data_IF_362500335781
#
_entry.id   IF_362500335781
#
_cell.length_a   1.000
_cell.length_b   1.000
_cell.length_c   1.000
_cell.angle_alpha   90.00
_cell.angle_beta   90.00
_cell.angle_gamma   90.00
#
_symmetry.space_group_name_H-M   'P 1'
#
loop_
_entity.id
_entity.type
_entity.pdbx_description
1 polymer ?
#
# COMPACT_ATOMS: atom_id res chain seq x y z
N UNK A 1 -9.56 31.22 -1.31
CA UNK A 1 -8.18 31.13 -1.78
C UNK A 1 -7.55 30.40 -2.57
N UNK A 2 -7.21 31.29 -3.91
CA UNK A 2 -6.09 30.15 -4.92
C UNK A 2 -5.54 28.88 -4.04
N UNK A 3 -5.51 27.45 -4.60
CA UNK A 3 -4.50 26.39 -3.58
C UNK A 3 -3.38 26.52 -4.61
N UNK A 4 -2.03 26.48 -3.74
CA UNK A 4 -0.67 26.63 -4.08
C UNK A 4 -0.59 25.37 -4.74
N UNK A 5 0.17 25.67 -6.12
CA UNK A 5 0.48 24.94 -7.24
C UNK A 5 1.70 23.57 -6.48
N UNK A 6 2.24 23.87 -5.43
CA UNK A 6 3.20 23.05 -4.72
C UNK A 6 2.27 22.21 -4.32
N UNK A 7 0.69 22.37 -3.58
CA UNK A 7 0.50 21.26 -2.95
C UNK A 7 -0.28 20.57 -4.34
N UNK A 8 -0.23 20.57 -5.13
CA UNK A 8 -0.90 19.88 -6.28
C UNK A 8 0.15 18.56 -7.20
N UNK A 9 1.11 18.87 -6.64
CA UNK A 9 2.37 18.41 -7.28
C UNK A 9 3.25 18.05 -5.86
N UNK A 10 2.34 17.36 -5.22
CA UNK A 10 3.27 16.34 -3.95
C UNK A 10 3.99 15.19 -3.95
N UNK A 11 3.38 14.73 -4.63
CA UNK A 11 3.40 13.23 -5.44
C UNK A 11 4.48 13.10 -6.68
N UNK A 12 5.57 12.79 -5.70
CA UNK A 12 6.77 12.80 -6.54
C UNK A 12 7.86 11.95 -6.41
N UNK A 13 7.64 10.57 -7.47
CA UNK A 13 8.52 9.36 -7.60
C UNK A 13 8.47 9.03 -9.05
N UNK A 14 9.94 8.33 -9.13
CA UNK A 14 9.80 7.84 -10.79
C UNK A 14 8.99 6.31 -10.54
N UNK A 15 8.69 6.25 -11.93
CA UNK A 15 7.75 5.05 -12.28
C UNK A 15 8.36 4.05 -11.74
N UNK A 16 7.67 2.77 -11.11
CA UNK A 16 7.57 1.85 -10.71
C UNK A 16 7.19 1.11 -11.32
N UNK A 17 8.65 -0.15 -11.42
CA UNK A 17 8.23 -1.74 -12.56
C UNK A 17 8.18 -2.18 -11.75
N UNK A 18 7.85 -3.55 -12.54
CA UNK A 18 8.15 -4.95 -11.91
C UNK A 18 9.20 -5.83 -11.01
N UNK A 19 9.92 -4.90 -11.70
CA UNK A 19 11.21 -5.09 -11.00
C UNK A 19 11.43 -4.91 -9.92
N UNK A 20 11.11 -3.43 -9.44
CA UNK A 20 11.15 -2.64 -8.13
C UNK A 20 10.33 -3.64 -6.86
N UNK A 21 9.45 -4.53 -7.61
CA UNK A 21 8.53 -4.97 -6.48
C UNK A 21 8.82 -6.98 -6.33
N UNK A 22 10.02 -7.04 -7.00
CA UNK A 22 10.89 -8.13 -7.03
C UNK A 22 11.06 -8.34 -5.66
N UNK A 23 10.62 -9.50 -4.82
CA UNK A 23 11.46 -10.09 -3.22
C UNK A 23 12.08 -11.32 -3.60
N UNK A 24 13.68 -10.92 -3.50
CA UNK A 24 14.06 -12.14 -3.58
C UNK A 24 14.13 -13.05 -2.44
N UNK A 25 13.52 -14.64 -2.32
CA UNK A 25 13.14 -15.31 -0.94
C UNK A 25 14.47 -16.48 -0.99
N UNK A 26 15.24 -16.87 -0.09
CA UNK A 26 15.94 -17.47 -0.27
C UNK A 26 16.08 -18.75 1.58
N UNK A 27 14.52 -18.66 1.57
CA UNK A 27 14.34 -19.60 3.16
C UNK A 27 13.24 -18.43 3.90
N UNK A 28 12.49 -19.21 5.46
CA UNK A 28 12.03 -18.35 5.62
C UNK A 28 12.11 -16.67 5.82
N UNK A 29 10.93 -15.75 5.51
CA UNK A 29 10.97 -14.37 5.20
C UNK A 29 10.04 -13.64 6.26
N UNK A 30 10.47 -12.22 6.57
CA UNK A 30 10.08 -11.61 7.62
C UNK A 30 8.66 -11.72 6.91
N UNK A 31 7.83 -11.64 8.01
CA UNK A 31 5.93 -11.74 7.32
C UNK A 31 5.60 -10.61 8.35
N UNK A 32 4.42 -9.37 7.93
CA UNK A 32 3.93 -8.94 8.30
C UNK A 32 2.41 -9.42 8.61
N UNK A 33 1.90 -9.89 10.11
CA UNK A 33 0.50 -10.77 9.82
C UNK A 33 -0.46 -10.18 10.76
N UNK A 34 -1.69 -9.60 10.22
CA UNK A 34 -2.57 -8.63 10.28
C UNK A 34 -3.11 -9.19 11.50
N UNK A 35 -3.25 -8.96 12.46
CA UNK A 35 -4.27 -9.25 13.97
C UNK A 35 -5.93 -8.47 13.53
N UNK A 36 -6.81 -9.05 13.65
CA UNK A 36 -8.22 -9.39 12.81
C UNK A 36 -8.42 -8.16 14.09
N UNK A 37 -9.56 -7.08 13.95
CA UNK A 37 -10.02 -6.01 14.78
C UNK A 37 -8.96 -5.27 15.73
N UNK A 38 -7.66 -5.13 14.81
CA UNK A 38 -6.91 -4.30 15.91
C UNK A 38 -5.92 -3.72 14.54
N UNK A 39 -5.44 -2.66 15.16
CA UNK A 39 -3.93 -1.88 14.55
C UNK A 39 -2.52 -2.49 14.35
N UNK A 40 -2.79 -3.28 15.84
CA UNK A 40 -1.32 -4.17 15.84
C UNK A 40 -1.11 -5.04 14.99
N UNK A 41 0.21 -5.24 14.77
CA UNK A 41 0.74 -6.64 13.90
C UNK A 41 1.22 -7.46 14.92
N UNK A 42 1.40 -9.18 14.04
CA UNK A 42 2.79 -10.03 14.52
C UNK A 42 3.49 -9.90 13.90
N UNK A 43 4.75 -10.51 14.08
CA UNK A 43 5.92 -10.37 13.22
C UNK A 43 6.38 -11.61 13.48
N UNK A 44 6.19 -12.42 12.00
CA UNK A 44 5.86 -13.51 11.91
C UNK A 44 7.30 -14.49 10.98
N UNK A 45 7.99 -15.19 11.09
CA UNK A 45 9.06 -15.41 10.58
C UNK A 45 8.86 -17.12 10.01
N UNK A 46 8.32 -17.14 8.31
CA UNK A 46 7.80 -18.05 8.06
C UNK A 46 8.43 -18.61 6.73
N UNK A 47 8.27 -19.57 6.04
CA UNK A 47 8.23 -20.12 4.56
C UNK A 47 7.33 -19.76 3.57
N UNK A 48 7.33 -18.96 2.71
CA UNK A 48 6.24 -18.39 2.06
C UNK A 48 6.53 -18.87 0.70
N UNK A 49 5.43 -18.72 -0.47
CA UNK A 49 5.22 -18.68 -1.60
C UNK A 49 6.58 -18.24 -2.61
N UNK A 50 7.20 -19.17 -3.34
CA UNK A 50 8.30 -18.54 -3.98
C UNK A 50 8.00 -18.86 -5.66
N UNK A 51 8.57 -17.69 -6.31
CA UNK A 51 8.21 -18.60 -7.62
C UNK A 51 9.38 -18.15 -8.43
N UNK A 52 10.83 -18.62 -8.82
CA UNK A 52 12.34 -18.44 -9.51
C UNK A 52 13.25 -17.89 -8.74
N UNK A 53 13.13 -18.02 -7.12
CA UNK A 53 13.93 -17.37 -6.05
C UNK A 53 12.84 -16.09 -6.07
N UNK A 54 11.47 -15.70 -6.23
CA UNK A 54 11.21 -14.14 -5.65
C UNK A 54 9.73 -15.15 -5.45
N UNK A 55 9.64 -14.23 -3.95
CA UNK A 55 8.10 -14.24 -3.42
C UNK A 55 7.07 -14.06 -4.17
N UNK A 56 5.90 -14.89 -4.56
CA UNK A 56 4.70 -14.58 -5.07
C UNK A 56 3.74 -14.60 -4.41
N UNK A 57 2.39 -13.72 -4.48
CA UNK A 57 1.38 -13.86 -3.44
C UNK A 57 0.64 -15.23 -4.05
N UNK A 58 -0.34 -15.51 -2.78
CA UNK A 58 -1.22 -16.76 -2.83
C UNK A 58 -2.35 -16.38 -2.29
N UNK A 59 -3.20 -17.19 -2.01
CA UNK A 59 -4.56 -17.25 -1.30
C UNK A 59 -3.89 -17.00 0.30
N UNK A 60 -2.83 -16.89 0.94
CA UNK A 60 -2.36 -16.69 2.49
C UNK A 60 -1.58 -15.67 2.25
N UNK A 61 -1.10 -15.12 1.50
CA UNK A 61 -0.11 -13.71 1.60
C UNK A 61 -0.33 -13.12 0.49
N UNK A 62 -0.24 -11.92 0.48
CA UNK A 62 -0.49 -10.51 -0.53
C UNK A 62 1.22 -9.57 -0.21
N UNK A 63 1.59 -9.15 -1.63
CA UNK A 63 2.79 -8.47 -1.43
C UNK A 63 2.32 -7.08 -0.84
N UNK A 64 2.73 -6.64 0.26
CA UNK A 64 2.82 -5.35 0.39
C UNK A 64 3.85 -4.62 0.07
N UNK A 65 4.01 -3.41 -0.70
CA UNK A 65 4.84 -2.33 -1.20
C UNK A 65 4.56 -0.65 -0.73
N UNK A 66 5.85 -0.34 -0.26
CA UNK A 66 5.90 1.14 0.18
C UNK A 66 6.95 2.01 -0.65
N UNK A 67 6.87 2.84 -1.23
CA UNK A 67 7.14 4.13 -2.20
C UNK A 67 7.48 5.13 -1.59
N UNK A 68 8.66 5.77 -1.55
CA UNK A 68 8.62 7.23 -0.80
C UNK A 68 8.31 8.04 -2.16
N UNK A 69 7.61 9.28 -1.84
CA UNK A 69 7.14 9.86 -3.02
C UNK A 69 7.21 11.48 -2.33
N UNK A 70 7.75 11.91 -1.75
CA UNK A 70 8.46 13.15 -1.41
C UNK A 70 9.57 13.70 -2.63
N UNK A 71 10.32 12.75 -3.14
CA UNK A 71 11.25 13.11 -3.77
C UNK A 71 12.37 13.11 -3.02
N UNK A 72 13.04 12.45 -2.02
CA UNK A 72 13.83 12.44 -0.69
C UNK A 72 14.96 11.43 -1.10
N UNK A 73 14.59 10.63 -1.98
CA UNK A 73 15.68 8.91 -2.01
C UNK A 73 15.36 7.84 -2.69
N UNK A 74 14.12 8.13 -2.68
CA UNK A 74 13.38 6.89 -4.01
C UNK A 74 13.51 5.92 -3.12
N UNK A 75 13.20 5.80 -2.17
CA UNK A 75 12.91 4.07 -1.61
C UNK A 75 11.68 3.53 -1.71
N UNK A 76 12.14 2.46 -1.78
CA UNK A 76 10.96 1.33 -2.47
C UNK A 76 11.71 0.01 -1.54
N UNK A 77 10.21 -0.83 -0.65
CA UNK A 77 10.53 -1.44 -0.04
C UNK A 77 9.04 -2.63 -0.23
N UNK A 78 9.63 -4.00 -0.46
CA UNK A 78 8.31 -4.56 -0.60
C UNK A 78 8.60 -5.75 0.90
N UNK A 79 7.32 -6.36 1.68
CA UNK A 79 7.40 -7.75 1.95
C UNK A 79 6.13 -8.14 2.27
N UNK A 80 6.01 -9.58 2.24
CA UNK A 80 4.81 -10.57 2.41
C UNK A 80 3.70 -10.31 3.91
N UNK A 81 2.41 -9.98 3.05
CA UNK A 81 1.41 -9.41 4.10
C UNK A 81 0.19 -10.69 4.43
N UNK A 82 0.25 -11.33 5.68
CA UNK A 82 -0.51 -12.04 5.76
C UNK A 82 -1.80 -11.68 6.45
N UNK A 83 -3.23 -11.90 6.12
CA UNK A 83 -4.38 -11.21 6.82
C UNK A 83 -5.40 -10.29 6.10
N UNK A 84 -4.68 -9.64 4.75
CA UNK A 84 -5.22 -8.82 4.10
C UNK A 84 -6.28 -9.20 3.19
N UNK A 85 -6.01 -10.28 2.78
CA UNK A 85 -6.99 -11.26 1.79
C UNK A 85 -7.30 -10.83 0.20
N UNK A 86 -6.87 -9.61 -0.38
CA UNK A 86 -7.12 -9.00 -1.57
C UNK A 86 -6.78 -9.99 -2.67
N UNK A 87 -7.78 -10.16 -3.46
CA UNK A 87 -7.61 -11.29 -5.05
C UNK A 87 -8.15 -10.40 -6.02
N UNK A 88 -6.97 -10.93 -7.05
CA UNK A 88 -7.94 -10.55 -8.50
C UNK A 88 -7.20 -9.03 -8.62
N UNK A 89 -6.15 -8.77 -7.85
CA UNK A 89 -5.64 -7.47 -8.37
C UNK A 89 -4.88 -6.49 -7.02
N UNK A 90 -5.04 -5.12 -7.22
CA UNK A 90 -4.18 -4.41 -6.02
C UNK A 90 -4.61 -2.83 -5.80
N UNK A 91 -4.41 -2.64 -4.45
CA UNK A 91 -4.86 -1.34 -4.28
C UNK A 91 -3.76 -0.39 -3.78
N UNK A 92 -3.50 0.69 -3.73
CA UNK A 92 -2.69 1.49 -3.61
C UNK A 92 -3.30 3.10 -3.22
N UNK A 93 -2.69 3.78 -2.07
CA UNK A 93 -2.98 4.97 -1.66
C UNK A 93 -2.00 5.82 -1.10
N UNK A 94 -2.09 7.08 -1.27
CA UNK A 94 -0.78 8.39 -0.54
C UNK A 94 -1.43 8.78 0.95
N UNK A 95 -2.62 7.92 1.26
CA UNK A 95 -2.56 8.29 2.90
C UNK A 95 -2.31 7.06 3.77
N UNK A 96 -1.27 7.27 4.27
CA UNK A 96 -0.44 6.45 4.64
C UNK A 96 0.25 7.04 5.68
N UNK A 97 0.01 6.73 7.36
CA UNK A 97 0.18 7.47 8.37
C UNK A 97 1.81 7.02 8.58
N UNK A 98 2.83 8.00 9.45
CA UNK A 98 2.59 9.32 9.54
C UNK A 98 3.03 10.20 8.00
N UNK A 99 4.16 9.61 7.76
CA UNK A 99 4.91 9.68 6.44
C UNK A 99 4.53 10.26 5.44
N UNK A 100 3.07 9.59 5.05
CA UNK A 100 2.09 9.69 3.97
C UNK A 100 2.84 9.23 2.68
N UNK A 101 3.79 8.17 2.69
CA UNK A 101 4.37 7.83 1.33
C UNK A 101 3.47 6.84 1.01
N UNK A 102 3.13 6.36 -0.42
CA UNK A 102 2.49 5.98 -1.60
C UNK A 102 2.89 4.02 -0.78
N UNK A 103 1.43 3.50 0.14
CA UNK A 103 1.55 1.99 0.42
C UNK A 103 0.57 1.65 -0.87
N UNK A 104 0.51 0.25 -0.74
CA UNK A 104 0.12 -0.44 -2.03
C UNK A 104 0.00 -2.01 -1.59
N UNK A 105 -1.01 -2.84 -1.71
CA UNK A 105 -1.41 -4.26 -1.60
C UNK A 105 -1.92 -5.13 -2.32
N UNK A 106 -1.20 -5.92 -3.24
CA UNK A 106 -1.86 -6.19 -4.15
C UNK A 106 -1.18 -8.29 -3.98
N UNK A 107 -2.28 -8.90 -4.88
CA UNK A 107 -2.20 -10.71 -5.52
C UNK A 107 -1.11 -10.51 -6.74
N UNK A 108 -0.90 -9.67 -7.47
CA UNK A 108 -0.46 -9.70 -8.82
C UNK A 108 0.76 -8.15 -8.81
N UNK A 109 2.03 -8.18 -9.36
CA UNK A 109 2.71 -6.96 -9.72
C UNK A 109 2.60 -6.37 -10.92
N UNK A 110 1.69 -6.47 -11.81
CA UNK A 110 1.41 -6.18 -13.24
C UNK A 110 0.13 -4.87 -12.41
N UNK A 111 -0.63 -5.14 -11.48
CA UNK A 111 -1.71 -4.51 -10.78
C UNK A 111 -1.45 -3.58 -9.74
N UNK A 112 -0.55 -3.75 -9.11
CA UNK A 112 0.72 -3.14 -8.22
C UNK A 112 1.37 -2.08 -9.14
N UNK A 113 2.06 -2.27 -10.14
CA UNK A 113 2.61 -1.38 -11.10
C UNK A 113 1.63 -0.23 -10.75
N UNK A 114 0.54 -0.99 -11.57
CA UNK A 114 -0.85 0.08 -12.39
C UNK A 114 -0.74 0.53 -11.22
N UNK A 115 -1.47 0.31 -10.35
CA UNK A 115 -1.97 1.39 -9.27
C UNK A 115 -1.13 2.32 -8.35
N UNK A 116 -0.14 1.95 -8.44
CA UNK A 116 0.93 3.12 -8.01
C UNK A 116 1.18 3.98 -8.72
N UNK A 117 1.84 3.81 -10.19
CA UNK A 117 2.06 4.91 -10.97
C UNK A 117 0.49 5.84 -11.77
N UNK A 118 -0.61 4.83 -11.29
CA UNK A 118 -1.88 6.13 -11.38
C UNK A 118 -1.74 6.77 -10.66
N UNK A 119 -1.63 6.90 -9.14
CA UNK A 119 -1.52 7.88 -8.11
C UNK A 119 -0.69 9.09 -8.17
N UNK A 120 0.28 8.93 -8.72
CA UNK A 120 0.95 9.95 -9.69
C UNK A 120 0.49 10.92 -10.47
N UNK A 121 -0.79 10.00 -11.41
CA UNK A 121 -1.49 10.74 -12.63
C UNK A 121 -2.19 12.00 -11.77
N UNK A 122 -3.44 11.33 -10.72
CA UNK A 122 -4.25 11.58 -10.11
C UNK A 122 -3.82 12.76 -8.73
N UNK A 123 -2.42 13.22 -8.66
CA UNK A 123 -1.78 13.78 -7.32
C UNK A 123 -2.09 13.12 -6.19
N UNK A 124 -2.25 11.46 -5.85
CA UNK A 124 -3.02 10.87 -5.11
C UNK A 124 -3.84 10.87 -4.45
N UNK A 125 -4.57 9.83 -3.73
CA UNK A 125 -5.89 9.87 -3.02
C UNK A 125 -5.63 8.18 -3.00
N UNK A 126 -6.96 7.50 -3.73
CA UNK A 126 -6.99 6.25 -3.34
C UNK A 126 -7.02 5.55 -4.94
N UNK A 127 -6.28 4.00 -5.21
CA UNK A 127 -6.82 4.03 -6.08
C UNK A 127 -6.81 2.14 -6.70
N UNK A 128 -7.58 1.55 -7.21
CA UNK A 128 -8.13 0.59 -7.22
C UNK A 128 -7.40 -0.40 -8.77
N UNK A 129 -6.59 -1.16 -8.90
CA UNK A 129 -6.22 -1.98 -10.21
C UNK A 129 -6.88 -3.64 -10.25
N UNK A 130 -7.67 -3.93 -10.98
CA UNK A 130 -7.48 -5.41 -11.39
C UNK A 130 -7.30 -5.62 -12.79
N UNK A 131 -6.73 -6.88 -13.51
CA UNK A 131 -7.17 -7.47 -14.46
C UNK A 131 -6.15 -6.51 -15.48
N UNK A 132 -5.26 -5.17 -15.13
CA UNK A 132 -4.63 -4.56 -16.12
C UNK A 132 -5.31 -3.39 -16.53
N UNK A 133 -6.05 -2.99 -15.58
CA UNK A 133 -7.34 -2.03 -15.45
C UNK A 133 -7.34 -1.42 -14.35
N UNK A 134 -7.48 0.32 -14.18
CA UNK A 134 -8.04 1.09 -13.16
C UNK A 134 -9.75 0.52 -12.73
N UNK A 135 -9.76 0.35 -11.94
CA UNK A 135 -10.99 -0.08 -11.45
C UNK A 135 -11.33 1.09 -11.37
N UNK A 136 -11.41 1.51 -9.80
CA UNK A 136 -11.98 2.87 -9.49
C UNK A 136 -10.47 3.76 -8.86
N UNK A 137 -11.14 4.83 -9.29
CA UNK A 137 -9.99 5.95 -8.34
C UNK A 137 -10.92 7.15 -7.31
N UNK A 138 -10.52 7.63 -6.72
CA UNK A 138 -10.41 9.01 -5.56
C UNK A 138 -9.48 9.81 -5.55
N UNK A 139 -9.47 10.83 -6.84
CA UNK A 139 -8.14 11.97 -6.29
C UNK A 139 -8.46 12.49 -5.08
N UNK A 140 -7.35 12.71 -4.44
CA UNK A 140 -6.77 13.75 -3.55
C UNK A 140 -5.69 14.29 -3.56
N UNK A 141 -5.66 15.25 -4.74
CA UNK A 141 -4.57 16.12 -4.94
C UNK A 141 -3.68 17.52 -4.44
N UNK A 142 -4.65 17.83 -3.27
CA UNK A 142 -4.26 18.43 -2.29
C UNK A 142 -2.99 17.55 -1.38
N UNK A 143 -1.83 17.86 -1.58
CA UNK A 143 -0.94 17.50 -0.64
C UNK A 143 -0.63 15.76 -1.03
N UNK A 144 -1.96 15.20 -1.72
CA UNK A 144 -1.90 13.61 -1.90
C UNK A 144 -3.10 13.46 -0.31
N UNK A 145 -4.01 14.31 0.09
CA UNK A 145 -4.76 14.18 1.20
C UNK A 145 -5.93 14.20 1.17
N UNK A 146 -6.17 15.14 0.56
CA UNK A 146 -7.41 16.07 0.64
C UNK A 146 -7.52 16.91 -1.06
N UNK A 147 -9.16 16.76 -0.88
CA UNK A 147 -9.56 17.46 -2.11
C UNK A 147 -10.46 18.76 -2.07
N UNK A 148 -10.66 19.86 -3.24
CA UNK A 148 -11.22 20.53 -3.25
C UNK A 148 -13.03 20.52 -3.97
N UNK A 149 -12.94 19.49 -3.95
CA UNK A 149 -14.06 18.82 -4.58
C UNK A 149 -15.71 19.09 -3.16
N UNK A 150 -16.64 19.17 -3.48
CA UNK A 150 -17.70 19.09 -2.32
C UNK A 150 -17.58 18.22 -1.60
N UNK A 151 -17.80 17.93 -0.31
CA UNK A 151 -17.66 16.83 0.46
C UNK A 151 -18.58 15.62 -0.25
N UNK A 152 -19.76 15.79 -0.84
CA UNK A 152 -20.74 14.92 -1.16
C UNK A 152 -19.98 14.30 -1.83
N UNK A 153 -19.39 15.06 -3.18
CA UNK A 153 -18.55 13.96 -4.07
C UNK A 153 -17.52 13.34 -3.59
N UNK A 154 -16.58 13.77 -2.51
CA UNK A 154 -16.10 12.93 -1.79
C UNK A 154 -15.97 11.95 -1.15
N UNK A 155 -17.39 11.79 -0.35
CA UNK A 155 -18.07 10.90 0.48
C UNK A 155 -18.64 9.31 -0.51
N UNK A 156 -18.96 10.05 -1.87
CA UNK A 156 -19.88 9.26 -2.62
C UNK A 156 -18.72 8.35 -3.25
N UNK A 157 -17.52 9.31 -3.74
CA UNK A 157 -16.44 8.46 -4.16
C UNK A 157 -15.40 7.64 -3.66
N UNK A 158 -15.56 7.55 -2.25
CA UNK A 158 -14.91 6.72 -0.66
C UNK A 158 -15.96 6.12 -1.24
N UNK A 159 -17.28 6.03 -0.59
CA UNK A 159 -18.21 4.73 -0.25
C UNK A 159 -18.40 3.81 -1.74
N UNK A 160 -18.07 4.51 -3.01
CA UNK A 160 -17.89 3.57 -4.03
C UNK A 160 -16.72 2.80 -4.43
N UNK A 161 -15.37 3.45 -3.82
CA UNK A 161 -14.18 2.77 -4.15
C UNK A 161 -14.13 1.73 -3.04
N UNK A 162 -14.39 2.16 -1.37
CA UNK A 162 -14.27 1.24 -0.66
C UNK A 162 -15.32 -0.30 -0.83
N UNK A 163 -16.58 0.09 -1.31
CA UNK A 163 -17.57 -1.05 -2.12
C UNK A 163 -16.39 -1.96 -2.75
N UNK A 164 -15.81 -1.35 -3.95
CA UNK A 164 -15.51 -2.14 -5.21
C UNK A 164 -13.54 -2.98 -4.08
N UNK A 165 -13.33 -2.10 -3.26
CA UNK A 165 -12.13 -2.86 -2.64
C UNK A 165 -12.24 -4.05 -1.78
N UNK A 166 -13.63 -3.85 -1.30
CA UNK A 166 -14.36 -4.95 -0.44
C UNK A 166 -14.59 -6.22 -1.73
N UNK A 167 -14.82 -6.02 -2.71
CA UNK A 167 -15.21 -7.21 -3.93
C UNK A 167 -14.44 -7.63 -4.21
N UNK A 168 -13.10 -6.79 -3.70
CA UNK A 168 -11.84 -7.59 -4.15
C UNK A 168 -11.43 -8.74 -3.19
N UNK A 169 -12.09 -9.10 -2.20
CA UNK A 169 -11.71 -10.37 -1.31
C UNK A 169 -11.70 -10.16 -0.02
N UNK A 170 -10.96 -8.48 -0.04
CA UNK A 170 -10.79 -8.46 1.35
C UNK A 170 -11.53 -8.85 2.83
N UNK A 171 -11.47 -9.12 3.54
CA UNK A 171 -12.21 -9.68 4.32
C UNK A 171 -12.47 -9.08 5.56
N UNK A 172 -14.33 -9.16 5.95
CA UNK A 172 -14.26 -8.27 6.96
C UNK A 172 -14.08 -8.76 8.29
N UNK A 173 -13.47 -8.06 9.47
CA UNK A 173 -13.55 -6.64 9.55
C UNK A 173 -12.08 -5.68 9.21
N UNK A 174 -11.34 -5.92 7.98
CA UNK A 174 -10.40 -5.25 7.56
C UNK A 174 -10.80 -4.00 6.55
N UNK A 175 -10.59 -2.98 7.10
CA UNK A 175 -10.93 -1.78 6.10
C UNK A 175 -9.62 -1.48 5.38
N UNK A 176 -10.19 -1.84 3.92
CA UNK A 176 -9.11 -1.58 3.27
C UNK A 176 -8.22 -0.78 2.94
N UNK A 177 -8.49 0.30 3.01
CA UNK A 177 -7.51 1.52 2.91
C UNK A 177 -7.41 2.00 4.36
N UNK A 178 -8.02 2.38 5.39
CA UNK A 178 -7.15 2.44 6.89
C UNK A 178 -6.41 1.46 7.40
N UNK A 179 -6.92 -0.12 7.43
CA UNK A 179 -5.62 -1.16 7.55
C UNK A 179 -4.67 -0.97 7.28
N UNK A 180 -4.67 -0.11 6.04
CA UNK A 180 -3.15 -0.93 4.74
C UNK A 180 -2.72 1.14 5.35
N UNK A 181 -3.25 2.18 5.52
CA UNK A 181 -2.43 2.94 6.01
C UNK A 181 -1.55 3.14 7.41
N UNK A 182 -2.12 2.25 8.23
CA UNK A 182 -1.26 2.02 9.04
C UNK A 182 -0.21 0.88 9.46
N UNK A 183 0.24 0.01 8.45
CA UNK A 183 1.20 -0.72 7.88
C UNK A 183 2.82 -0.24 7.67
N UNK A 184 2.73 1.28 7.23
CA UNK A 184 3.77 1.80 7.48
C UNK A 184 4.00 2.72 8.47
N UNK A 185 3.12 2.80 9.55
CA UNK A 185 3.43 3.84 10.87
C UNK A 185 4.59 2.76 12.00
N UNK A 186 5.49 3.08 11.88
CA UNK A 186 6.69 2.51 12.91
C UNK A 186 7.18 2.90 14.24
N UNK A 187 5.74 3.27 14.88
CA UNK A 187 5.12 3.46 16.33
C UNK A 187 4.21 2.53 16.47
N UNK A 188 3.66 1.70 16.03
CA UNK A 188 2.91 0.79 16.77
C UNK A 188 3.41 -0.55 16.19
N UNK A 189 3.57 -1.42 17.33
CA UNK A 189 3.83 -2.78 17.10
C UNK A 189 2.96 -3.83 16.18
N UNK A 190 3.94 -4.98 16.00
CA UNK A 190 4.90 -5.39 15.86
C UNK A 190 6.26 -4.94 14.70
N UNK A 191 5.42 -5.25 13.59
CA UNK A 191 6.61 -5.04 12.22
C UNK A 191 5.67 -4.55 11.55
N UNK A 192 6.37 -3.27 10.93
CA UNK A 192 5.87 -2.64 10.34
C UNK A 192 7.09 -2.51 8.96
N UNK A 193 6.19 -1.93 7.54
CA UNK A 193 7.23 -1.69 6.14
C UNK A 193 7.14 -0.09 6.06
N UNK A 194 8.72 -0.07 6.01
CA UNK A 194 8.94 2.02 5.54
C UNK A 194 9.35 1.98 4.49
N UNK A 195 9.54 2.77 3.75
CA UNK A 195 10.26 2.95 2.63
C UNK A 195 11.49 2.74 2.32
N UNK A 196 12.36 2.35 3.69
CA UNK A 196 13.97 1.51 4.02
C UNK A 196 13.46 0.47 4.45
N UNK A 197 12.62 -0.62 4.49
CA UNK A 197 12.61 -2.06 4.46
C UNK A 197 11.68 -1.83 5.92
N UNK A 198 11.86 -3.65 6.51
CA UNK A 198 11.02 -3.96 7.48
C UNK A 198 11.86 -3.22 8.91
N UNK A 199 10.88 -2.81 9.64
CA UNK A 199 11.22 -2.11 10.59
C UNK A 199 10.13 -2.73 12.36
N UNK A 200 11.14 -3.41 12.82
CA UNK A 200 10.63 -3.98 14.23
C UNK A 200 10.36 -2.98 15.40
N UNK A 201 9.31 -2.45 15.44
CA UNK A 201 9.06 -1.78 16.28
C UNK A 201 9.51 -1.55 17.86
N UNK A 202 9.35 -3.16 18.29
CA UNK A 202 9.62 -3.57 19.57
C UNK A 202 10.92 -3.52 19.63
N UNK A 203 11.46 -3.97 19.14
CA UNK A 203 13.20 -3.81 19.01
C UNK A 203 13.53 -2.13 18.93
N UNK A 204 12.32 -1.55 18.35
CA UNK A 204 13.52 0.01 17.58
C UNK A 204 14.34 -0.20 16.52
N UNK A 205 14.49 -1.31 15.79
CA UNK A 205 15.36 -1.31 14.82
C UNK A 205 14.94 -1.37 13.69
N UNK A 206 15.97 -1.71 12.21
CA UNK A 206 15.70 -2.19 11.06
C UNK A 206 15.72 -3.64 10.93
N UNK A 207 14.39 -4.36 10.68
CA UNK A 207 15.03 -5.99 10.22
C UNK A 207 16.34 -6.23 8.99
N UNK A 208 17.03 -6.94 9.23
CA UNK A 208 18.43 -7.85 7.99
C UNK A 208 17.76 -8.37 7.17
#
# INVERSE_FOLDING_TARGET
HPVPEAMLHSVRFRNVTAADLALPVRGPAHVIEMVPYQIVTRHVVEEVPARDGFFTPDSTYTKLCVVERHGRGGGIAVCPLKGYGITGGAIATSVAHDSHNVIAAGDNDADLVLAINHLKTIGGGYVLAAGGRIQGALPLPLGGLMSTEPWETIQAGAEAILTQAKAMGIPYPVDPFTSLSFLALPVIPELRLTDRGLFDVTAFAPVE
#
